data_IF_886289007918
#
_entry.id   IF_886289007918
#
_cell.length_a   1.000
_cell.length_b   1.000
_cell.length_c   1.000
_cell.angle_alpha   90.00
_cell.angle_beta   90.00
_cell.angle_gamma   90.00
#
_symmetry.space_group_name_H-M   'P 1'
#
loop_
_entity.id
_entity.type
_entity.pdbx_description
1 polymer ?
#
# COMPACT_ATOMS: atom_id res chain seq x y z
N UNK A 1 -21.39 -2.48 -21.07
CA UNK A 1 -21.85 -3.09 -19.96
C UNK A 1 -21.65 -2.64 -18.50
N UNK A 2 -22.30 -2.50 -17.65
CA UNK A 2 -22.08 -2.00 -16.55
C UNK A 2 -21.24 -2.79 -15.76
N UNK A 3 -20.03 -1.88 -15.41
CA UNK A 3 -18.77 -1.90 -14.26
C UNK A 3 -19.61 -2.45 -13.29
N UNK A 4 -19.04 -4.02 -13.04
CA UNK A 4 -20.21 -4.53 -11.55
C UNK A 4 -19.22 -5.22 -10.35
N UNK A 5 -19.13 -4.58 -8.97
CA UNK A 5 -18.55 -4.88 -7.73
C UNK A 5 -18.74 -6.84 -7.99
N UNK A 6 -17.82 -7.38 -7.87
CA UNK A 6 -17.41 -8.83 -7.37
C UNK A 6 -16.73 -9.08 -6.09
N UNK A 7 -17.13 -10.28 -4.95
CA UNK A 7 -16.77 -10.28 -3.89
C UNK A 7 -16.79 -11.58 -3.93
N UNK A 8 -15.79 -12.07 -3.46
CA UNK A 8 -15.33 -13.32 -2.72
C UNK A 8 -15.24 -13.59 -0.78
N UNK A 9 -15.84 -14.40 -0.54
CA UNK A 9 -15.98 -14.33 1.20
C UNK A 9 -14.50 -15.58 1.38
N UNK A 10 -13.97 -15.94 2.32
CA UNK A 10 -13.10 -16.95 2.63
C UNK A 10 -13.62 -17.51 4.09
N UNK A 11 -13.49 -18.61 3.97
CA UNK A 11 -13.76 -19.07 5.62
C UNK A 11 -12.33 -19.32 6.25
N UNK A 12 -12.25 -19.15 7.51
CA UNK A 12 -11.01 -19.87 7.91
C UNK A 12 -11.27 -20.58 9.03
N UNK A 13 -10.19 -21.51 9.32
CA UNK A 13 -10.22 -22.53 10.49
C UNK A 13 -9.40 -21.97 11.45
N UNK A 14 -9.84 -21.92 12.78
CA UNK A 14 -9.68 -21.41 13.91
C UNK A 14 -8.18 -21.97 14.47
N UNK A 15 -7.19 -21.13 14.01
CA UNK A 15 -4.95 -21.11 14.29
C UNK A 15 -4.45 -22.11 13.58
N UNK A 16 -5.22 -22.16 12.24
CA UNK A 16 -4.98 -22.45 10.92
C UNK A 16 -4.03 -21.27 10.25
N UNK A 17 -3.97 -20.08 10.52
CA UNK A 17 -2.93 -19.27 9.63
C UNK A 17 -1.33 -19.46 9.76
N UNK A 18 -0.83 -18.71 8.69
CA UNK A 18 0.61 -18.91 8.77
C UNK A 18 1.16 -17.85 10.14
N UNK A 19 2.63 -18.68 10.32
CA UNK A 19 3.39 -17.83 11.44
C UNK A 19 3.47 -16.10 10.98
N UNK A 20 2.78 -15.12 12.30
CA UNK A 20 3.09 -13.98 12.21
C UNK A 20 4.09 -13.25 12.50
N UNK A 21 4.85 -13.99 13.62
CA UNK A 21 5.91 -13.17 14.33
C UNK A 21 6.85 -12.10 13.36
N UNK A 22 7.23 -12.09 12.28
CA UNK A 22 7.47 -11.37 11.46
C UNK A 22 6.77 -9.71 11.70
N UNK A 23 5.90 -10.13 11.71
CA UNK A 23 4.59 -9.33 11.89
C UNK A 23 3.74 -8.64 12.94
N UNK A 24 4.54 -9.21 13.87
CA UNK A 24 4.19 -9.32 15.48
C UNK A 24 4.08 -7.23 15.59
N UNK A 25 3.46 -7.20 16.46
CA UNK A 25 3.72 -6.22 17.40
C UNK A 25 5.53 -5.64 17.76
N UNK A 26 5.81 -6.50 18.50
CA UNK A 26 7.20 -6.43 18.75
C UNK A 26 8.21 -6.17 17.75
N UNK A 27 8.17 -6.74 16.15
CA UNK A 27 8.49 -6.57 15.21
C UNK A 27 8.25 -5.03 14.60
N UNK A 28 7.16 -4.73 14.81
CA UNK A 28 6.95 -3.31 14.70
C UNK A 28 7.40 -2.43 15.48
N UNK A 29 7.21 -2.55 16.67
CA UNK A 29 8.08 -1.88 17.37
C UNK A 29 9.20 -1.41 17.00
N UNK A 30 10.12 -2.44 17.18
CA UNK A 30 11.21 -2.37 16.13
C UNK A 30 11.58 -1.24 15.21
N UNK A 31 10.81 -2.02 13.81
CA UNK A 31 10.69 -1.07 12.37
C UNK A 31 10.76 0.40 12.91
N UNK A 32 9.90 0.71 13.81
CA UNK A 32 9.49 2.31 14.20
C UNK A 32 10.52 2.71 14.17
N UNK A 33 11.52 1.82 15.74
CA UNK A 33 12.46 2.43 16.35
C UNK A 33 13.21 2.83 15.25
N UNK A 34 13.71 2.13 14.39
CA UNK A 34 14.70 2.63 13.32
C UNK A 34 14.16 3.90 12.35
N UNK A 35 12.44 4.06 11.88
CA UNK A 35 12.46 4.95 11.01
C UNK A 35 12.61 6.20 12.08
N UNK A 36 11.83 5.84 13.34
CA UNK A 36 12.52 7.23 14.25
C UNK A 36 13.67 7.95 14.38
N UNK A 37 14.50 7.17 13.82
CA UNK A 37 15.96 7.72 14.08
C UNK A 37 15.92 8.86 12.96
N UNK A 38 15.07 8.71 11.88
CA UNK A 38 15.13 9.58 10.67
C UNK A 38 14.92 11.46 11.22
N UNK A 39 15.59 12.13 10.69
CA UNK A 39 15.06 13.84 11.32
C UNK A 39 13.47 13.80 10.76
N UNK A 40 13.12 13.47 9.85
CA UNK A 40 11.79 13.75 8.98
C UNK A 40 10.47 13.33 9.71
N UNK A 41 10.86 12.13 10.70
CA UNK A 41 9.71 10.90 11.40
C UNK A 41 9.54 11.92 12.05
N UNK A 42 7.87 11.49 11.94
CA UNK A 42 6.25 12.04 12.77
C UNK A 42 5.35 10.90 12.75
N UNK A 43 4.29 10.23 13.52
CA UNK A 43 3.77 10.29 13.27
C UNK A 43 2.76 10.71 12.08
N UNK A 44 1.74 10.26 11.14
CA UNK A 44 1.30 10.62 10.41
C UNK A 44 -0.17 10.61 11.19
N UNK A 45 -0.93 11.90 10.82
CA UNK A 45 -2.18 11.74 11.15
C UNK A 45 -3.23 10.38 11.31
N UNK A 46 -4.38 10.13 12.12
CA UNK A 46 -5.36 9.53 11.97
C UNK A 46 -6.51 10.01 11.91
N UNK A 47 -7.12 10.58 10.33
CA UNK A 47 -8.25 11.43 10.48
C UNK A 47 -9.63 10.47 10.84
N UNK A 48 -10.78 11.19 12.05
CA UNK A 48 -11.72 11.05 12.29
C UNK A 48 -12.69 11.81 11.44
N UNK A 49 -13.40 10.83 10.78
CA UNK A 49 -14.52 11.49 10.07
C UNK A 49 -15.58 10.70 10.54
N UNK A 50 -16.30 12.13 11.66
CA UNK A 50 -17.66 11.42 12.60
C UNK A 50 -18.87 11.77 11.66
N UNK A 51 -18.72 12.48 10.84
CA UNK A 51 -20.25 13.35 10.02
C UNK A 51 -20.06 12.59 9.06
N UNK A 52 -19.23 12.40 8.15
CA UNK A 52 -19.02 11.58 7.10
C UNK A 52 -19.46 9.82 7.85
N UNK A 53 -19.41 9.26 8.53
CA UNK A 53 -19.63 8.31 9.17
C UNK A 53 -21.46 8.24 9.04
N UNK A 54 -21.96 9.08 10.07
CA UNK A 54 -23.73 9.33 10.11
C UNK A 54 -24.06 9.33 8.82
N UNK A 55 -23.66 9.99 7.49
CA UNK A 55 -24.26 10.37 6.13
C UNK A 55 -24.02 8.75 5.79
N UNK A 56 -23.07 8.52 5.94
CA UNK A 56 -22.83 6.96 5.33
C UNK A 56 -23.10 5.59 6.41
N UNK A 57 -24.47 5.82 7.25
CA UNK A 57 -24.78 4.78 8.29
C UNK A 57 -24.40 4.30 9.33
N UNK A 58 -22.88 4.61 9.30
CA UNK A 58 -21.65 3.44 10.17
C UNK A 58 -21.21 4.67 11.50
N UNK A 59 -21.08 3.87 12.37
CA UNK A 59 -20.70 4.49 13.73
C UNK A 59 -19.36 5.26 13.49
N UNK A 60 -18.17 5.31 13.29
CA UNK A 60 -17.33 5.73 13.07
C UNK A 60 -15.88 5.29 11.68
N UNK A 61 -15.35 6.34 11.18
CA UNK A 61 -14.52 6.15 9.74
C UNK A 61 -13.25 6.93 10.29
N UNK A 62 -12.58 6.15 10.18
CA UNK A 62 -10.91 6.74 10.39
C UNK A 62 -10.14 6.22 9.26
N UNK A 63 -9.29 7.19 8.84
CA UNK A 63 -8.72 7.45 8.19
C UNK A 63 -6.82 7.81 8.63
N UNK A 64 -6.10 6.66 8.28
CA UNK A 64 -4.61 6.79 8.57
C UNK A 64 -3.99 7.60 7.51
N UNK A 65 -3.72 8.89 7.12
CA UNK A 65 -3.07 9.62 5.97
C UNK A 65 -1.81 9.57 5.96
N UNK A 66 -0.80 8.23 4.97
CA UNK A 66 0.40 8.53 4.41
C UNK A 66 0.37 9.38 4.17
N UNK A 67 0.13 10.99 3.45
CA UNK A 67 0.55 11.72 2.35
C UNK A 67 0.92 12.73 3.05
N UNK A 68 1.49 12.57 4.36
CA UNK A 68 2.40 13.39 5.69
C UNK A 68 3.86 12.30 5.57
N UNK A 69 4.02 11.17 5.05
CA UNK A 69 5.43 10.39 5.47
C UNK A 69 6.18 11.15 5.17
N UNK A 70 7.04 11.33 5.77
CA UNK A 70 8.51 11.99 5.19
C UNK A 70 8.19 13.54 4.42
N UNK A 71 7.45 13.87 3.87
CA UNK A 71 7.35 14.75 3.00
C UNK A 71 7.14 14.19 1.78
N UNK A 72 7.07 13.02 1.23
CA UNK A 72 6.99 12.18 0.44
C UNK A 72 5.64 12.04 -0.46
N UNK A 73 4.42 12.61 0.05
CA UNK A 73 3.11 12.37 -0.14
C UNK A 73 2.51 11.10 -0.49
N UNK A 74 3.39 9.80 0.25
CA UNK A 74 2.56 8.47 -0.27
C UNK A 74 3.83 8.24 1.24
N UNK A 75 2.97 6.19 1.21
CA UNK A 75 3.61 5.74 2.62
C UNK A 75 4.92 4.56 1.83
N UNK A 76 5.12 4.52 0.53
CA UNK A 76 6.07 3.80 0.51
C UNK A 76 7.11 3.78 0.73
N UNK A 77 7.89 5.08 1.30
CA UNK A 77 9.28 5.28 1.82
C UNK A 77 9.34 4.09 3.01
N UNK A 78 8.47 3.85 3.95
CA UNK A 78 8.82 3.15 5.23
C UNK A 78 8.98 1.83 5.08
N UNK A 79 8.35 1.30 3.49
CA UNK A 79 9.20 -0.05 3.20
C UNK A 79 10.49 0.11 2.19
N UNK A 80 10.78 0.88 1.97
CA UNK A 80 12.03 1.32 0.92
C UNK A 80 13.63 1.97 1.65
N UNK A 81 13.05 2.29 2.63
CA UNK A 81 13.41 2.59 4.00
C UNK A 81 14.30 1.65 4.87
N UNK A 82 13.72 0.62 5.33
CA UNK A 82 13.58 -0.82 6.40
C UNK A 82 14.79 -1.59 5.14
N UNK A 83 14.15 -1.55 4.30
CA UNK A 83 14.60 -2.64 3.50
C UNK A 83 16.16 -2.35 2.91
N UNK A 84 16.36 -1.09 2.47
CA UNK A 84 17.73 -0.54 2.40
C UNK A 84 18.55 -0.49 3.67
N UNK A 85 17.97 -0.41 4.72
CA UNK A 85 18.95 -0.51 6.03
C UNK A 85 18.99 -1.42 6.55
N UNK A 86 18.04 -2.66 6.35
CA UNK A 86 18.92 -4.19 6.78
C UNK A 86 19.64 -4.38 5.59
N UNK A 87 19.90 -4.04 4.57
CA UNK A 87 20.64 -4.21 3.39
C UNK A 87 21.90 -3.85 4.11
N UNK A 88 21.71 -2.33 4.21
CA UNK A 88 23.22 -1.74 4.43
C UNK A 88 23.85 -2.24 5.87
N UNK A 89 22.94 -2.84 6.83
CA UNK A 89 23.11 -2.92 7.91
C UNK A 89 23.83 -4.38 7.59
N UNK A 90 23.42 -5.50 7.32
CA UNK A 90 24.13 -6.63 7.02
C UNK A 90 25.59 -6.95 6.22
N UNK A 91 25.67 -5.61 5.15
CA UNK A 91 26.50 -5.44 4.60
C UNK A 91 28.07 -4.88 5.16
N UNK A 92 27.28 -4.57 6.62
CA UNK A 92 28.35 -3.86 8.12
C UNK A 92 28.72 -4.76 8.75
N UNK A 93 28.18 -6.18 8.60
CA UNK A 93 28.02 -7.23 9.50
C UNK A 93 26.94 -7.11 10.92
N UNK A 94 25.73 -6.41 10.57
CA UNK A 94 25.09 -5.89 12.69
C UNK A 94 23.78 -5.84 11.71
N UNK A 95 23.00 -6.52 12.69
CA UNK A 95 21.83 -5.89 13.05
C UNK A 95 21.52 -4.80 12.91
N UNK A 96 19.82 -4.99 12.00
CA UNK A 96 19.89 -3.58 11.49
C UNK A 96 18.82 -2.68 13.22
N UNK A 97 19.10 -3.13 14.55
CA UNK A 97 18.66 -3.33 15.30
C UNK A 97 19.95 -2.17 16.02
N UNK A 98 21.43 -2.90 15.29
CA UNK A 98 22.24 -1.82 15.91
C UNK A 98 22.62 -0.65 15.16
N UNK A 99 21.83 -0.36 13.91
CA UNK A 99 22.71 0.96 13.48
C UNK A 99 21.29 1.60 13.38
N UNK A 100 21.42 3.30 12.74
CA UNK A 100 19.72 3.75 13.13
C UNK A 100 20.48 4.47 11.29
N UNK A 101 19.77 6.27 12.15
CA UNK A 101 19.79 6.53 10.63
C UNK A 101 21.31 7.52 10.47
N UNK A 102 21.85 8.23 11.59
CA UNK A 102 23.13 8.64 11.99
C UNK A 102 24.36 7.83 11.55
N UNK A 103 24.25 6.36 12.10
CA UNK A 103 25.17 5.75 11.54
C UNK A 103 25.40 5.59 9.82
N UNK A 104 24.08 4.94 9.53
CA UNK A 104 24.28 4.85 7.74
C UNK A 104 24.97 5.84 7.06
N UNK A 105 24.62 7.29 7.48
CA UNK A 105 24.94 8.23 6.62
C UNK A 105 26.38 8.99 7.05
N UNK A 106 26.88 8.00 8.11
CA UNK A 106 28.35 8.66 8.66
C UNK A 106 29.14 8.00 7.46
N UNK A 107 30.46 9.19 7.56
CA UNK A 107 31.59 9.34 6.41
C UNK A 107 32.09 7.93 6.67
N UNK A 108 32.29 6.64 7.78
CA UNK A 108 32.79 5.25 8.03
C UNK A 108 31.87 4.84 7.38
N UNK A 109 30.82 4.49 7.65
CA UNK A 109 30.04 3.97 7.04
C UNK A 109 30.16 3.69 5.75
N UNK A 110 30.21 5.00 5.08
CA UNK A 110 30.28 5.46 3.51
C UNK A 110 31.33 5.29 2.93
N UNK A 111 32.40 4.90 3.67
CA UNK A 111 34.47 4.59 3.15
C UNK A 111 33.77 2.81 3.37
N UNK A 112 33.26 2.10 4.58
CA UNK A 112 33.11 0.45 4.49
C UNK A 112 32.57 0.35 2.86
N UNK A 113 31.27 0.66 3.28
CA UNK A 113 30.39 0.19 1.75
C UNK A 113 30.93 0.54 0.70
N UNK A 114 31.45 1.20 0.11
CA UNK A 114 31.68 2.28 -1.00
C UNK A 114 30.32 2.61 -1.87
N UNK A 115 30.26 1.96 -2.77
CA UNK A 115 28.96 2.76 -3.88
C UNK A 115 28.33 1.56 -4.17
N UNK A 116 27.24 1.86 -3.67
CA UNK A 116 25.92 0.69 -3.82
C UNK A 116 25.03 1.46 -4.76
N UNK A 117 24.21 0.59 -5.98
CA UNK A 117 23.28 1.27 -6.62
C UNK A 117 22.16 0.50 -6.58
N UNK A 118 21.00 0.83 -5.63
CA UNK A 118 19.64 -0.26 -5.91
C UNK A 118 19.21 0.48 -7.46
N UNK A 119 18.11 -0.53 -7.47
CA UNK A 119 17.48 -0.60 -8.49
C UNK A 119 16.03 -1.09 -8.25
N UNK A 120 14.91 -0.53 -9.01
CA UNK A 120 13.67 -0.74 -8.78
C UNK A 120 12.65 -0.63 -10.01
N UNK A 121 11.58 -1.11 -10.35
CA UNK A 121 10.41 -0.89 -11.15
C UNK A 121 9.13 -0.26 -10.40
N UNK A 122 8.45 1.02 -11.00
CA UNK A 122 7.19 1.35 -10.15
C UNK A 122 6.70 2.22 -10.81
N UNK A 123 5.32 2.37 -10.22
CA UNK A 123 4.69 3.01 -11.26
C UNK A 123 5.08 4.99 -10.92
N UNK A 124 5.50 5.03 -9.67
CA UNK A 124 6.27 6.09 -8.61
C UNK A 124 6.54 5.87 -7.47
N UNK A 125 5.16 5.67 -6.42
CA UNK A 125 5.49 6.22 -5.32
C UNK A 125 6.54 4.84 -4.99
N UNK A 126 6.96 3.68 -4.84
CA UNK A 126 8.00 2.69 -4.64
C UNK A 126 9.11 3.28 -4.96
N UNK A 127 9.73 3.82 -6.30
CA UNK A 127 10.51 4.18 -6.74
C UNK A 127 11.06 5.42 -5.97
N UNK A 128 10.10 6.28 -5.76
CA UNK A 128 10.38 7.56 -5.30
C UNK A 128 10.99 7.25 -3.75
N UNK A 129 10.24 6.31 -2.80
CA UNK A 129 10.75 5.96 -1.50
C UNK A 129 12.30 5.36 -2.12
N UNK A 130 12.54 4.26 -2.42
CA UNK A 130 13.80 3.95 -3.30
C UNK A 130 14.82 4.76 -3.25
N UNK A 131 14.78 6.05 -4.07
CA UNK A 131 15.24 7.09 -4.47
C UNK A 131 15.80 7.94 -3.32
N UNK A 132 14.91 8.27 -2.95
CA UNK A 132 14.90 9.53 -1.34
C UNK A 132 15.87 8.53 -0.46
N UNK A 133 15.70 7.49 -0.50
CA UNK A 133 16.42 6.12 0.85
C UNK A 133 17.61 5.82 0.27
N UNK A 134 17.85 5.69 -1.10
CA UNK A 134 19.41 5.48 -1.31
C UNK A 134 20.08 7.36 -1.66
N UNK A 135 19.72 7.98 -1.66
CA UNK A 135 19.60 9.47 -1.82
C UNK A 135 20.38 9.96 -0.08
N UNK A 136 19.61 9.80 0.62
CA UNK A 136 19.53 9.65 1.97
C UNK A 136 21.52 8.82 2.57
N UNK A 137 20.92 7.58 2.54
CA UNK A 137 22.66 6.93 2.75
C UNK A 137 23.47 7.43 1.94
N UNK A 138 23.52 8.26 1.24
CA UNK A 138 24.81 9.06 -0.02
C UNK A 138 24.98 7.54 -0.97
N UNK A 139 23.94 6.83 -1.65
CA UNK A 139 23.59 5.78 -2.25
C UNK A 139 23.48 6.18 -3.90
N UNK A 140 23.15 5.56 -4.65
CA UNK A 140 22.75 5.82 -6.15
C UNK A 140 21.37 5.18 -6.13
N UNK A 141 20.50 5.45 -6.75
CA UNK A 141 19.24 4.83 -7.23
C UNK A 141 18.95 4.77 -8.55
N UNK A 142 18.25 3.74 -9.36
CA UNK A 142 17.81 3.31 -11.07
C UNK A 142 16.39 3.27 -10.65
N UNK A 143 15.76 3.71 -11.54
CA UNK A 143 14.30 3.29 -11.34
C UNK A 143 13.69 3.29 -12.83
N UNK A 144 12.96 2.49 -13.12
CA UNK A 144 12.71 1.71 -14.40
C UNK A 144 11.24 2.18 -14.20
N UNK A 145 10.21 3.11 -15.06
CA UNK A 145 8.99 3.04 -15.11
C UNK A 145 8.42 2.33 -15.84
N UNK A 146 6.90 1.95 -16.05
CA UNK A 146 6.46 1.30 -17.07
C UNK A 146 5.77 2.21 -17.99
N UNK A 147 5.36 1.82 -19.02
CA UNK A 147 4.59 2.50 -20.07
C UNK A 147 3.05 3.41 -19.57
N UNK A 148 3.23 4.87 -20.15
CA UNK A 148 2.04 5.63 -19.75
C UNK A 148 2.51 5.83 -18.27
N UNK A 149 3.46 5.86 -17.49
CA UNK A 149 3.62 6.45 -16.09
C UNK A 149 3.29 8.32 -16.24
N UNK A 150 2.90 8.45 -15.44
CA UNK A 150 2.83 10.48 -15.22
C UNK A 150 3.92 10.81 -15.18
N UNK A 151 4.15 11.97 -16.21
CA UNK A 151 5.62 12.49 -16.16
C UNK A 151 5.61 13.21 -14.77
N UNK A 152 4.96 14.00 -13.88
CA UNK A 152 4.89 14.07 -12.22
C UNK A 152 5.76 13.51 -11.95
N UNK A 153 5.56 11.82 -12.41
CA UNK A 153 6.26 11.10 -11.25
C UNK A 153 7.37 10.50 -11.25
N UNK A 154 7.44 11.08 -12.49
CA UNK A 154 9.08 10.47 -13.09
C UNK A 154 10.05 11.68 -12.59
N UNK A 155 9.82 13.18 -12.85
CA UNK A 155 10.30 14.47 -12.25
C UNK A 155 10.31 13.57 -10.60
N UNK A 156 9.13 13.59 -10.05
CA UNK A 156 9.61 13.48 -8.59
C UNK A 156 10.39 12.72 -7.95
N UNK A 157 10.85 11.38 -9.04
CA UNK A 157 11.88 10.26 -8.70
C UNK A 157 13.36 11.28 -9.01
N UNK A 158 13.01 11.99 -9.76
CA UNK A 158 14.33 12.29 -10.59
C UNK A 158 15.03 13.26 -9.78
N UNK A 159 14.00 14.35 -8.96
CA UNK A 159 14.44 15.27 -7.83
C UNK A 159 14.88 14.31 -7.08
N UNK A 160 14.94 13.27 -6.39
CA UNK A 160 14.82 12.20 -5.03
C UNK A 160 16.66 12.18 -5.79
N UNK A 161 17.25 12.38 -6.92
CA UNK A 161 18.56 12.10 -7.23
C UNK A 161 19.04 10.76 -7.83
N UNK A 162 17.74 10.24 -8.20
CA UNK A 162 17.86 8.81 -9.08
C UNK A 162 17.89 9.17 -10.69
N UNK A 163 18.87 8.29 -10.94
CA UNK A 163 18.47 7.89 -12.43
C UNK A 163 16.81 7.17 -12.92
N UNK A 164 16.03 7.74 -13.61
CA UNK A 164 14.99 7.29 -13.72
C UNK A 164 14.33 7.44 -15.26
N UNK A 165 13.61 6.37 -15.80
CA UNK A 165 13.21 6.53 -17.32
C UNK A 165 11.74 6.12 -17.19
N UNK A 166 11.35 6.39 -18.22
CA UNK A 166 9.85 5.42 -18.54
C UNK A 166 10.60 4.81 -19.80
N UNK A 167 9.66 3.30 -19.66
CA UNK A 167 10.00 2.15 -21.05
C UNK A 167 9.17 2.11 -21.28
N UNK A 168 9.15 1.31 -23.06
CA UNK A 168 8.14 1.05 -23.44
C UNK A 168 7.20 -0.51 -22.92
N UNK A 169 7.41 -1.04 -21.83
CA UNK A 169 6.97 -1.69 -21.11
C UNK A 169 5.99 -1.65 -20.25
N UNK A 170 5.25 -2.50 -19.84
CA UNK A 170 4.27 -2.88 -18.42
C UNK A 170 5.02 -3.07 -17.68
N UNK A 171 4.64 -2.88 -16.31
CA UNK A 171 4.67 -3.14 -15.20
C UNK A 171 5.83 -4.17 -14.70
N UNK A 172 4.95 -5.28 -15.14
CA UNK A 172 5.86 -6.96 -14.80
C UNK A 172 6.62 -6.94 -15.61
N UNK A 173 7.09 -6.31 -17.34
CA UNK A 173 8.24 -6.55 -17.84
C UNK A 173 9.09 -5.72 -17.19
N UNK A 174 8.99 -4.56 -17.01
CA UNK A 174 9.91 -3.45 -16.09
C UNK A 174 10.19 -4.07 -15.25
N UNK A 175 9.54 -5.04 -14.10
CA UNK A 175 10.12 -5.56 -13.20
C UNK A 175 11.36 -6.56 -13.55
N UNK A 176 10.92 -7.14 -15.02
CA UNK A 176 11.82 -8.33 -15.10
C UNK A 176 13.04 -7.44 -15.24
N UNK A 177 12.99 -6.05 -16.34
CA UNK A 177 14.06 -5.70 -17.13
C UNK A 177 14.82 -5.25 -15.84
N UNK A 178 14.34 -4.48 -14.50
CA UNK A 178 14.94 -4.24 -13.64
C UNK A 178 16.30 -5.26 -12.87
N UNK A 179 15.13 -6.03 -12.93
CA UNK A 179 16.07 -7.48 -11.78
C UNK A 179 17.25 -8.12 -13.15
N UNK A 180 17.22 -8.42 -14.14
CA UNK A 180 18.40 -8.59 -15.87
C UNK A 180 19.11 -7.16 -15.48
N UNK A 181 18.63 -5.84 -15.30
CA UNK A 181 20.02 -4.88 -14.98
C UNK A 181 21.06 -5.18 -13.46
N UNK A 182 19.91 -5.69 -12.50
CA UNK A 182 20.90 -5.78 -11.07
C UNK A 182 21.64 -7.06 -11.42
N UNK A 183 21.32 -8.29 -11.90
CA UNK A 183 22.68 -9.20 -12.10
C UNK A 183 23.27 -8.92 -13.32
N UNK A 184 23.19 -8.50 -13.84
CA UNK A 184 24.28 -7.83 -15.28
C UNK A 184 25.37 -6.73 -14.77
N UNK A 185 24.59 -6.04 -14.11
CA UNK A 185 25.83 -4.82 -13.35
C UNK A 185 26.14 -5.07 -11.82
N UNK A 186 26.16 -5.81 -11.24
CA UNK A 186 25.85 -6.06 -9.60
C UNK A 186 25.25 -5.15 -8.76
N UNK A 187 24.24 -4.69 -9.13
CA UNK A 187 23.19 -3.30 -8.43
C UNK A 187 22.51 -4.50 -7.32
N UNK A 188 21.91 -3.56 -6.83
CA UNK A 188 20.83 -4.79 -5.85
C UNK A 188 19.15 -4.21 -6.20
N UNK A 189 18.57 -5.06 -6.47
CA UNK A 189 17.25 -5.28 -6.72
C UNK A 189 16.70 -4.87 -5.41
N UNK A 190 15.48 -3.76 -5.55
CA UNK A 190 14.93 -3.44 -4.39
C UNK A 190 13.27 -3.15 -4.57
N UNK A 191 12.72 -4.08 -5.15
CA UNK A 191 11.33 -3.99 -5.07
C UNK A 191 10.41 -4.75 -4.14
N UNK A 192 8.92 -4.64 -4.37
CA UNK A 192 7.60 -4.76 -3.31
C UNK A 192 7.22 -5.82 -3.36
N UNK A 193 7.39 -6.76 -4.62
CA UNK A 193 6.94 -7.53 -4.61
C UNK A 193 8.09 -9.45 -4.75
N UNK A 194 7.25 -10.10 -4.48
CA UNK A 194 8.36 -11.16 -4.10
C UNK A 194 8.05 -12.25 -5.01
N UNK A 195 8.82 -13.46 -5.28
CA UNK A 195 8.63 -14.45 -6.03
C UNK A 195 9.85 -15.48 -5.88
N UNK A 196 9.99 -16.88 -5.99
CA UNK A 196 10.62 -17.88 -5.64
C UNK A 196 12.50 -17.48 -5.35
N UNK A 197 13.47 -17.32 -4.23
CA UNK A 197 15.01 -16.77 -4.65
C UNK A 197 14.73 -15.38 -4.17
N UNK A 198 13.56 -14.52 -4.37
CA UNK A 198 13.63 -13.43 -4.23
C UNK A 198 12.35 -13.19 -3.14
N UNK A 199 12.82 -13.14 -1.83
CA UNK A 199 12.19 -13.59 -0.62
C UNK A 199 12.66 -12.05 0.67
N UNK A 200 13.97 -11.88 0.74
CA UNK A 200 14.06 -10.99 1.99
C UNK A 200 13.71 -9.72 1.92
N UNK A 201 14.95 -9.40 0.61
CA UNK A 201 13.88 -7.70 0.75
C UNK A 201 12.40 -7.64 0.67
N UNK A 202 11.62 -8.44 -0.23
CA UNK A 202 10.48 -7.86 0.11
C UNK A 202 9.41 -8.06 1.47
N UNK A 203 10.24 -9.12 2.24
CA UNK A 203 10.03 -9.04 3.67
C UNK A 203 10.33 -7.95 4.83
N UNK A 204 11.24 -7.60 4.20
CA UNK A 204 11.95 -6.38 5.07
C UNK A 204 10.88 -4.84 4.42
N UNK A 205 10.76 -4.74 2.85
CA UNK A 205 9.63 -3.51 2.64
C UNK A 205 8.19 -4.02 3.58
N UNK A 206 7.88 -5.09 3.44
CA UNK A 206 6.65 -5.27 4.04
C UNK A 206 6.73 -5.14 5.64
N UNK A 207 7.47 -5.73 6.49
CA UNK A 207 7.65 -5.26 7.81
C UNK A 207 7.80 -3.64 8.01
N UNK A 208 8.93 -2.97 7.24
CA UNK A 208 8.38 -1.92 7.12
C UNK A 208 7.26 -0.86 7.40
N UNK A 209 6.15 -1.72 6.23
CA UNK A 209 4.58 -1.18 6.57
C UNK A 209 4.18 -1.48 7.45
N UNK A 210 4.62 -2.33 8.60
CA UNK A 210 4.03 -2.35 9.88
C UNK A 210 3.76 -0.98 10.77
N UNK A 211 5.33 0.01 10.40
CA UNK A 211 5.22 1.39 11.36
C UNK A 211 3.65 2.15 11.17
N UNK A 212 3.02 2.20 10.00
CA UNK A 212 1.94 2.81 9.88
C UNK A 212 0.59 2.21 10.29
N UNK A 213 0.92 0.74 10.12
CA UNK A 213 0.02 -0.28 11.04
C UNK A 213 -0.44 0.44 12.76
N UNK A 214 1.17 0.14 13.03
CA UNK A 214 1.46 0.44 14.54
C UNK A 214 0.83 1.74 14.95
N UNK A 215 1.30 2.67 14.22
CA UNK A 215 0.52 3.88 14.60
C UNK A 215 -0.74 4.35 14.23
N UNK A 216 -1.68 3.46 13.48
CA UNK A 216 -3.07 3.99 13.32
C UNK A 216 -3.54 3.23 14.74
N UNK A 217 -3.34 1.96 15.19
CA UNK A 217 -3.25 1.03 16.18
C UNK A 217 -3.73 1.55 17.40
N UNK A 218 -2.45 2.44 17.93
CA UNK A 218 -2.35 2.96 18.87
C UNK A 218 -3.11 4.63 18.67
N UNK A 219 -3.43 5.05 17.59
CA UNK A 219 -3.96 6.22 17.74
C UNK A 219 -5.48 6.44 17.60
N UNK A 220 -6.06 5.05 17.22
CA UNK A 220 -7.45 4.60 17.47
C UNK A 220 -7.69 4.70 18.74
N UNK A 221 -9.04 5.21 19.43
CA UNK A 221 -9.58 5.32 20.38
C UNK A 221 -9.64 3.60 20.87
N UNK A 222 -10.44 3.46 20.01
CA UNK A 222 -11.30 1.80 20.50
C UNK A 222 -10.92 0.77 18.94
N UNK A 223 -10.63 -0.66 19.51
CA UNK A 223 -10.27 -1.28 17.91
C UNK A 223 -11.57 -1.83 16.66
N UNK A 224 -11.03 -0.83 15.57
CA UNK A 224 -12.20 -1.05 14.85
C UNK A 224 -12.65 -2.48 14.70
N UNK A 225 -14.12 -2.43 14.01
CA UNK A 225 -14.39 -3.83 13.25
C UNK A 225 -14.04 -3.88 12.17
N UNK A 226 -13.95 -3.25 11.36
CA UNK A 226 -13.33 -3.49 10.21
C UNK A 226 -12.66 -2.79 9.66
N UNK A 227 -11.57 -3.48 8.40
CA UNK A 227 -10.30 -2.59 8.43
C UNK A 227 -10.48 -3.01 6.44
N UNK A 228 -10.60 -2.09 5.93
CA UNK A 228 -10.55 -1.88 4.38
C UNK A 228 -9.21 -1.33 4.02
N UNK A 229 -8.77 -2.40 2.99
CA UNK A 229 -7.37 -2.04 2.26
C UNK A 229 -7.59 -2.33 0.99
N UNK A 230 -6.78 -1.32 0.42
CA UNK A 230 -6.51 -1.33 -1.23
C UNK A 230 -5.36 -2.57 -1.73
N UNK A 231 -5.35 -3.18 -2.53
CA UNK A 231 -4.10 -4.10 -2.97
C UNK A 231 -3.88 -3.87 -4.52
N UNK A 232 -3.02 -3.30 -4.86
CA UNK A 232 -1.69 -4.44 -6.04
C UNK A 232 -1.13 -6.03 -5.87
N UNK A 233 -0.21 -5.74 -5.57
CA UNK A 233 0.64 -7.15 -5.45
C UNK A 233 0.31 -7.73 -4.04
N UNK A 234 -0.39 -6.85 -2.97
CA UNK A 234 -1.15 -7.35 -1.84
C UNK A 234 0.52 -7.13 -0.90
N UNK A 235 1.42 -6.61 -1.27
CA UNK A 235 2.19 -6.40 -0.11
C UNK A 235 1.80 -5.75 1.40
N UNK A 236 1.65 -4.78 0.94
CA UNK A 236 0.87 -3.59 1.85
C UNK A 236 -0.29 -4.29 2.85
N UNK A 237 -1.61 -4.69 1.57
CA UNK A 237 -2.71 -5.51 2.81
C UNK A 237 -2.14 -6.23 3.22
N UNK A 238 -1.08 -7.23 2.84
CA UNK A 238 -0.51 -8.37 3.86
C UNK A 238 0.16 -7.85 5.28
N UNK A 239 1.11 -6.93 4.98
CA UNK A 239 1.76 -6.38 6.12
C UNK A 239 0.49 -5.95 7.04
N UNK A 240 -0.39 -5.11 6.97
CA UNK A 240 -1.23 -4.59 7.77
C UNK A 240 -2.31 -5.61 8.32
N UNK A 241 -2.68 -6.52 7.82
CA UNK A 241 -3.23 -7.98 7.78
C UNK A 241 -2.81 -8.67 8.71
N UNK A 242 -1.04 -9.00 9.22
CA UNK A 242 -0.33 -9.42 9.28
C UNK A 242 -0.18 -9.22 11.18
N UNK A 243 0.17 -7.68 10.99
CA UNK A 243 0.41 -6.93 12.41
C UNK A 243 -0.93 -6.67 13.51
N UNK A 244 -2.89 -6.35 12.13
CA UNK A 244 -3.59 -6.38 13.03
C UNK A 244 -4.31 -8.06 13.64
N UNK A 245 -3.83 -9.25 12.28
CA UNK A 245 -3.92 -10.61 13.13
C UNK A 245 -2.93 -10.93 14.36
N UNK A 246 -1.83 -10.86 14.27
CA UNK A 246 -1.34 -10.76 15.34
C UNK A 246 -1.31 -10.06 16.71
N UNK A 247 -2.01 -9.12 16.27
CA UNK A 247 -2.25 -8.37 17.83
C UNK A 247 -3.29 -8.69 18.71
N UNK A 248 -4.67 -9.06 17.65
CA UNK A 248 -5.60 -9.41 18.07
C UNK A 248 -5.95 -10.57 18.06
N UNK A 249 -5.42 -11.29 17.46
CA UNK A 249 -5.59 -13.03 17.62
C UNK A 249 -6.88 -13.74 16.71
N UNK A 250 -7.51 -14.35 17.35
CA UNK A 250 -8.65 -14.49 16.99
C UNK A 250 -10.25 -13.11 17.09
N UNK A 251 -9.88 -12.43 18.10
CA UNK A 251 -10.83 -11.28 18.60
C UNK A 251 -10.45 -10.02 17.10
N UNK A 252 -9.71 -10.43 16.23
CA UNK A 252 -9.37 -9.31 14.82
C UNK A 252 -10.42 -8.51 14.43
N UNK A 253 -10.14 -7.66 14.17
CA UNK A 253 -11.32 -6.98 13.04
C UNK A 253 -11.69 -8.04 11.38
N UNK A 254 -12.85 -7.44 11.11
CA UNK A 254 -12.75 -7.92 9.99
C UNK A 254 -12.32 -7.35 8.89
N UNK A 255 -11.41 -8.27 8.03
CA UNK A 255 -10.36 -7.52 6.91
C UNK A 255 -11.11 -7.84 5.69
N UNK A 256 -10.68 -6.76 4.59
CA UNK A 256 -12.10 -6.87 3.37
C UNK A 256 -10.72 -6.39 2.28
N UNK A 257 -10.07 -6.93 1.20
CA UNK A 257 -9.41 -6.46 0.34
C UNK A 257 -9.95 -5.83 -0.88
N UNK A 258 -9.54 -4.94 -1.25
CA UNK A 258 -10.07 -4.61 -2.43
C UNK A 258 -8.84 -3.98 -3.51
N UNK A 259 -9.29 -4.17 -4.53
CA UNK A 259 -8.63 -4.51 -6.25
C UNK A 259 -9.52 -3.44 -6.70
N UNK A 260 -9.09 -2.92 -7.98
CA UNK A 260 -8.99 -2.14 -8.82
C UNK A 260 -9.95 -3.94 -10.12
N UNK A 261 -11.43 -3.75 -10.92
CA UNK A 261 -11.59 -4.72 -11.97
C UNK A 261 -10.85 -5.11 -13.02
N UNK A 262 -9.56 -4.09 -13.27
CA UNK A 262 -9.09 -4.61 -14.42
C UNK A 262 -7.42 -5.30 -13.74
N UNK A 263 -7.55 -5.05 -12.37
CA UNK A 263 -5.88 -5.66 -12.24
C UNK A 263 -6.09 -6.20 -10.81
N UNK A 264 -7.01 -7.52 -11.01
CA UNK A 264 -7.93 -8.13 -9.42
C UNK A 264 -7.34 -9.23 -9.16
N UNK A 265 -5.67 -9.39 -9.08
CA UNK A 265 -5.27 -10.63 -9.47
C UNK A 265 -5.75 -11.33 -7.81
N UNK A 266 -5.71 -10.74 -6.88
CA UNK A 266 -5.94 -11.39 -5.96
C UNK A 266 -7.34 -11.88 -5.00
N UNK A 267 -8.45 -11.03 -5.84
CA UNK A 267 -9.81 -11.71 -5.96
C UNK A 267 -9.79 -12.94 -6.45
N UNK A 268 -8.98 -12.81 -7.85
CA UNK A 268 -9.14 -13.92 -8.91
C UNK A 268 -8.31 -15.51 -7.97
N UNK A 269 -7.88 -14.90 -7.52
CA UNK A 269 -6.34 -16.32 -6.56
C UNK A 269 -7.81 -16.65 -5.41
N UNK A 270 -8.68 -16.07 -4.99
CA UNK A 270 -9.31 -15.83 -3.93
C UNK A 270 -10.40 -16.79 -4.31
N UNK A 271 -11.10 -16.16 -5.62
CA UNK A 271 -12.53 -17.36 -6.40
C UNK A 271 -12.09 -18.26 -6.76
N UNK A 272 -10.62 -18.79 -7.29
CA UNK A 272 -10.19 -19.98 -7.64
C UNK A 272 -9.81 -21.19 -6.41
N UNK A 273 -9.26 -20.42 -5.48
CA UNK A 273 -9.33 -21.50 -4.15
C UNK A 273 -8.73 -22.76 -4.48
N UNK A 274 -8.14 -23.07 -5.34
CA UNK A 274 -7.55 -23.51 -6.10
C UNK A 274 -5.81 -24.44 -5.53
N UNK A 275 -5.38 -23.53 -4.38
CA UNK A 275 -4.07 -23.16 -4.26
C UNK A 275 -2.92 -22.46 -4.76
N UNK A 276 -3.16 -22.41 -6.21
CA UNK A 276 -2.79 -21.82 -7.39
C UNK A 276 -2.46 -20.50 -6.91
N UNK A 277 -1.45 -19.39 -7.27
CA UNK A 277 -2.11 -17.51 -7.50
C UNK A 277 -2.08 -17.41 -9.41
N UNK A 278 -3.26 -16.64 -9.62
CA UNK A 278 -4.09 -16.70 -10.28
C UNK A 278 -3.66 -15.26 -10.67
N UNK A 279 -3.07 -15.19 -12.06
CA UNK A 279 -2.38 -13.56 -12.69
C UNK A 279 -3.36 -13.22 -13.65
N UNK A 280 -3.05 -11.63 -13.60
CA UNK A 280 -3.82 -10.87 -14.80
C UNK A 280 -2.58 -10.18 -15.43
N UNK A 281 -3.29 -10.42 -16.87
CA UNK A 281 -2.09 -10.12 -17.77
C UNK A 281 -3.33 -9.22 -18.89
N UNK A 282 -2.27 -8.26 -19.49
CA UNK A 282 -2.37 -7.46 -20.47
C UNK A 282 -1.77 -5.90 -19.92
N UNK A 283 -2.75 -4.93 -20.50
CA UNK A 283 -2.10 -3.24 -19.77
C UNK A 283 -2.87 -3.30 -18.60
N UNK A 284 -3.72 -4.28 -18.43
CA UNK A 284 -4.04 -3.70 -16.50
C UNK A 284 -4.70 -2.01 -16.35
N UNK A 285 -5.09 -1.12 -17.15
CA UNK A 285 -5.51 0.10 -17.46
C UNK A 285 -7.02 0.71 -15.98
N UNK A 286 -6.46 0.92 -15.24
CA UNK A 286 -7.10 1.68 -14.39
C UNK A 286 -6.47 2.94 -13.80
N UNK A 287 -7.17 3.89 -13.18
CA UNK A 287 -6.72 5.22 -12.69
C UNK A 287 -6.22 4.88 -11.30
N UNK A 288 -6.42 3.61 -10.72
CA UNK A 288 -5.46 3.17 -9.64
C UNK A 288 -4.11 2.61 -9.78
N UNK A 289 -3.34 3.86 -10.30
CA UNK A 289 -1.92 3.24 -11.21
C UNK A 289 -0.95 2.20 -9.89
N UNK A 290 -1.14 2.60 -8.54
CA UNK A 290 -0.35 1.81 -7.49
C UNK A 290 -1.34 0.50 -7.39
N UNK A 291 -2.30 0.17 -8.19
CA UNK A 291 -3.15 -1.27 -7.62
C UNK A 291 -2.89 -2.10 -9.20
N UNK A 292 -2.02 -1.50 -10.23
CA UNK A 292 -2.24 -1.78 -11.36
C UNK A 292 -1.54 -3.35 -11.69
N UNK A 293 -1.49 -4.06 -10.91
CA UNK A 293 -0.47 -4.86 -10.83
C UNK A 293 -1.27 -6.63 -11.01
N UNK A 294 -0.71 -6.99 -11.98
CA UNK A 294 -1.10 -8.59 -12.33
C UNK A 294 -0.74 -10.32 -11.82
N UNK A 295 0.24 -10.09 -10.92
CA UNK A 295 0.90 -10.94 -10.06
C UNK A 295 1.40 -10.74 -8.68
N UNK A 296 0.53 -11.47 -7.91
CA UNK A 296 0.27 -11.74 -6.20
C UNK A 296 1.63 -11.71 -5.62
N UNK A 297 2.05 -11.22 -4.83
CA UNK A 297 3.14 -11.29 -3.87
C UNK A 297 3.01 -12.33 -3.16
N UNK A 298 4.16 -13.50 -3.32
CA UNK A 298 3.69 -15.01 -2.45
C UNK A 298 3.36 -14.59 -1.03
N UNK A 299 4.40 -13.55 -0.19
CA UNK A 299 4.49 -13.58 1.11
C UNK A 299 3.15 -12.47 1.48
N UNK A 300 2.87 -11.63 0.70
CA UNK A 300 1.78 -11.21 0.65
C UNK A 300 0.30 -11.94 0.99
N UNK A 301 0.23 -12.85 -0.22
CA UNK A 301 -0.96 -13.84 -0.63
C UNK A 301 -1.42 -14.65 0.77
N UNK A 302 -0.11 -15.59 1.03
CA UNK A 302 0.36 -16.47 1.95
C UNK A 302 -0.44 -15.91 3.42
N UNK A 303 -0.21 -14.48 3.87
CA UNK A 303 -0.91 -14.12 5.09
C UNK A 303 -2.66 -13.47 4.68
N UNK A 304 -2.43 -13.12 3.55
CA UNK A 304 -3.95 -12.79 3.02
C UNK A 304 -4.78 -13.74 2.98
N UNK A 305 -4.27 -14.64 2.32
CA UNK A 305 -5.18 -16.47 2.49
C UNK A 305 -5.65 -17.04 3.75
N UNK A 306 -4.72 -16.18 4.31
CA UNK A 306 -5.29 -16.98 6.20
C UNK A 306 -6.20 -16.11 6.88
N UNK A 307 -5.73 -14.62 7.10
CA UNK A 307 -6.60 -14.29 7.81
C UNK A 307 -7.02 -12.86 6.80
N UNK A 308 -7.36 -12.90 5.57
CA UNK A 308 -8.16 -11.76 5.31
C UNK A 308 -9.60 -12.27 4.92
N UNK A 309 -10.69 -11.86 5.42
CA UNK A 309 -12.45 -11.85 5.46
C UNK A 309 -12.79 -11.78 3.82
N UNK A 310 -12.72 -11.08 3.31
CA UNK A 310 -13.45 -10.86 1.82
C UNK A 310 -12.41 -10.03 1.22
N UNK A 311 -12.50 -10.34 -0.26
CA UNK A 311 -11.87 -9.67 -1.70
C UNK A 311 -12.82 -9.37 -2.51
N UNK A 312 -12.80 -7.55 -2.65
CA UNK A 312 -13.82 -6.96 -3.65
C UNK A 312 -13.01 -6.55 -5.32
N UNK A 313 -13.21 -6.91 -5.99
CA UNK A 313 -13.30 -6.35 -7.14
C UNK A 313 -13.96 -5.12 -7.49
N UNK A 314 -13.42 -3.94 -7.87
CA UNK A 314 -14.39 -2.93 -8.00
C UNK A 314 -13.93 -2.16 -9.30
N UNK A 315 -14.91 -1.31 -10.00
CA UNK A 315 -14.64 -0.46 -10.80
C UNK A 315 -13.94 0.71 -10.30
N UNK A 316 -13.40 1.58 -11.86
CA UNK A 316 -12.32 3.01 -11.68
C UNK A 316 -12.96 4.39 -10.51
N UNK A 317 -14.46 3.93 -11.14
CA UNK A 317 -15.12 5.28 -10.61
C UNK A 317 -15.53 5.30 -8.89
N UNK A 318 -15.13 4.14 -8.27
CA UNK A 318 -15.49 3.79 -6.94
C UNK A 318 -14.08 4.37 -5.81
N UNK A 319 -12.81 4.79 -6.87
CA UNK A 319 -11.39 5.34 -6.34
C UNK A 319 -11.86 7.27 -6.54
N UNK A 320 -12.44 7.57 -7.48
CA UNK A 320 -12.90 8.65 -7.71
C UNK A 320 -13.82 9.29 -7.12
N UNK A 321 -14.94 8.27 -6.35
CA UNK A 321 -15.86 8.80 -5.74
C UNK A 321 -15.31 8.76 -4.15
N UNK A 322 -14.54 8.23 -3.67
CA UNK A 322 -13.53 8.03 -2.44
C UNK A 322 -13.17 9.48 -2.68
N UNK A 323 -12.17 9.86 -3.22
CA UNK A 323 -11.04 11.28 -3.72
C UNK A 323 -12.04 12.19 -3.43
N UNK A 324 -13.22 12.21 -3.71
CA UNK A 324 -14.35 13.19 -4.07
C UNK A 324 -14.83 13.44 -2.36
N UNK A 325 -15.23 12.58 -1.84
CA UNK A 325 -15.92 12.36 -0.47
C UNK A 325 -14.70 12.98 0.50
N UNK A 326 -13.50 12.37 0.23
CA UNK A 326 -12.03 12.56 1.20
C UNK A 326 -12.18 14.08 1.32
N UNK A 327 -11.71 14.47 -0.22
CA UNK A 327 -11.50 15.81 -0.34
C UNK A 327 -12.54 16.85 0.23
N UNK A 328 -13.71 16.72 0.01
CA UNK A 328 -15.04 17.57 0.75
C UNK A 328 -15.54 16.66 1.53
N UNK A 329 -14.90 16.44 2.87
CA UNK A 329 -16.15 15.43 3.77
C UNK A 329 -17.47 16.13 4.14
N UNK A 330 -17.93 15.35 4.85
CA UNK A 330 -19.46 16.26 5.71
C UNK A 330 -18.72 17.60 6.22
N UNK A 331 -19.64 18.65 6.94
CA UNK A 331 -19.12 19.68 7.04
C UNK A 331 -18.92 19.09 9.09
N UNK A 332 -17.86 19.49 9.17
CA UNK A 332 -17.33 19.13 10.68
C UNK A 332 -15.79 18.39 10.55
N UNK A 333 -15.78 17.41 9.41
CA UNK A 333 -14.67 16.56 9.41
C UNK A 333 -13.24 17.15 8.86
N UNK A 334 -12.10 16.40 9.06
CA UNK A 334 -11.14 17.03 8.24
C UNK A 334 -10.82 16.51 7.28
N UNK A 335 -10.22 17.63 6.34
CA UNK A 335 -10.35 16.80 5.04
C UNK A 335 -9.04 16.28 4.64
N UNK A 336 -9.09 14.92 4.07
CA UNK A 336 -8.41 13.88 3.54
C UNK A 336 -7.86 14.06 1.67
N UNK A 337 -6.57 14.27 1.11
CA UNK A 337 -6.53 14.55 0.11
C UNK A 337 -5.48 13.60 0.69
N UNK A 338 -6.74 12.39 -0.95
CA UNK A 338 -5.91 11.23 -0.89
C UNK A 338 -5.94 10.93 -2.90
N UNK A 339 -4.95 10.46 -3.33
CA UNK A 339 -4.94 9.97 -4.76
C UNK A 339 -6.16 8.40 -4.76
N UNK A 340 -5.59 8.16 -5.97
CA UNK A 340 -6.57 7.28 -6.84
C UNK A 340 -6.40 6.28 -5.68
N UNK A 341 -5.35 5.36 -5.67
CA UNK A 341 -5.15 4.03 -5.21
C UNK A 341 -5.44 4.49 -3.93
N UNK A 342 -5.32 5.44 -3.02
CA UNK A 342 -5.15 5.46 -1.62
C UNK A 342 -6.65 5.80 -1.19
N UNK A 343 -7.58 6.13 -2.27
CA UNK A 343 -8.93 6.87 -2.00
C UNK A 343 -9.84 4.86 -2.30
N UNK A 344 -9.15 4.14 -3.16
CA UNK A 344 -10.00 2.98 -3.28
C UNK A 344 -10.43 2.38 -2.51
N UNK A 345 -9.96 1.96 -1.44
CA UNK A 345 -10.85 1.34 -0.07
C UNK A 345 -11.94 1.90 0.64
N UNK A 346 -11.84 3.64 1.08
CA UNK A 346 -13.00 4.14 1.40
C UNK A 346 -13.91 4.32 0.11
N UNK A 347 -13.69 4.69 -1.20
CA UNK A 347 -14.87 4.72 -1.92
C UNK A 347 -15.61 3.45 -2.19
N UNK A 348 -14.56 2.48 -2.11
CA UNK A 348 -15.37 0.86 -2.29
C UNK A 348 -16.54 1.43 -0.79
N UNK A 349 -16.29 1.30 0.20
CA UNK A 349 -16.87 1.21 1.81
C UNK A 349 -18.65 2.61 1.43
N UNK A 350 -18.03 3.99 1.01
CA UNK A 350 -18.82 4.78 0.78
C UNK A 350 -19.84 4.35 -0.67
N UNK A 351 -19.63 3.53 -1.41
CA UNK A 351 -20.33 3.47 -2.51
C UNK A 351 -21.16 2.00 -1.99
N UNK A 352 -20.92 1.02 -1.36
CA UNK A 352 -21.48 0.04 -0.56
C UNK A 352 -22.88 0.54 0.15
N UNK A 353 -22.33 1.42 0.60
CA UNK A 353 -23.21 2.31 1.88
C UNK A 353 -24.12 2.73 0.92
N UNK A 354 -24.27 3.32 0.10
CA UNK A 354 -25.27 3.99 -0.26
C UNK A 354 -26.22 3.81 -1.42
N UNK A 355 -25.66 2.94 -2.55
CA UNK A 355 -26.08 2.17 -3.69
C UNK A 355 -27.05 0.79 -3.21
N UNK A 356 -28.37 0.81 -3.31
CA UNK A 356 -29.09 0.21 -2.91
C UNK A 356 -29.12 -1.29 -3.98
N UNK A 357 -27.88 -1.36 -5.22
CA UNK A 357 -28.04 -2.12 -5.85
C UNK A 357 -27.01 -3.03 -5.10
N UNK A 358 -26.30 -2.47 -4.12
CA UNK A 358 -25.20 -3.76 -3.09
C UNK A 358 -25.57 -3.97 -1.47
N UNK A 359 -26.64 -4.21 -1.82
CA UNK A 359 -27.43 -4.07 -0.18
C UNK A 359 -26.82 -5.85 0.44
N UNK A 360 -26.85 -6.83 -0.70
CA UNK A 360 -26.38 -8.11 -0.35
C UNK A 360 -24.77 -8.32 0.18
N UNK A 361 -24.11 -7.22 -0.85
CA UNK A 361 -22.63 -6.79 -0.35
C UNK A 361 -22.37 -6.69 1.27
N UNK A 362 -23.39 -5.12 1.91
CA UNK A 362 -23.32 -4.45 2.53
C UNK A 362 -23.76 -5.89 3.63
N UNK A 363 -24.49 -6.14 3.66
CA UNK A 363 -24.75 -7.19 4.67
C UNK A 363 -23.75 -8.67 4.86
N UNK A 364 -23.44 -9.12 3.63
CA UNK A 364 -22.14 -10.04 3.82
C UNK A 364 -21.14 -9.55 4.66
N UNK A 365 -20.71 -8.41 4.10
CA UNK A 365 -19.51 -7.52 4.85
C UNK A 365 -19.99 -7.49 6.22
N UNK A 366 -21.00 -7.82 7.00
CA UNK A 366 -21.58 -6.76 8.46
C UNK A 366 -21.55 -5.21 8.54
N UNK A 367 -21.43 -4.62 7.31
CA UNK A 367 -21.88 -3.51 7.92
C UNK A 367 -23.06 -2.62 8.18
N UNK A 368 -22.83 -2.30 9.37
CA UNK A 368 -24.25 -1.82 10.08
C UNK A 368 -24.01 0.20 10.93
N UNK A 369 -24.71 0.58 11.69
CA UNK A 369 -24.75 2.05 12.54
C UNK A 369 -23.33 1.38 13.80
N UNK A 370 -23.18 0.01 14.10
CA UNK A 370 -22.33 -0.45 14.88
C UNK A 370 -21.00 -0.01 14.09
N UNK A 371 -20.61 -0.03 12.92
CA UNK A 371 -19.44 -0.15 12.06
C UNK A 371 -18.19 0.15 12.57
N UNK A 372 -17.33 0.25 12.83
CA UNK A 372 -16.31 1.38 12.91
C UNK A 372 -15.25 0.67 11.89
N UNK A 373 -14.85 1.70 11.04
CA UNK A 373 -14.07 1.20 9.54
C UNK A 373 -12.75 2.38 10.05
N UNK A 374 -11.85 1.06 9.81
CA UNK A 374 -10.11 1.71 9.37
C UNK A 374 -9.75 1.81 8.09
N UNK A 375 -9.43 2.94 7.73
CA UNK A 375 -8.63 2.93 6.24
C UNK A 375 -7.26 3.03 6.25
N UNK A 376 -6.94 3.32 5.17
CA UNK A 376 -5.26 3.45 5.17
C UNK A 376 -4.99 4.66 3.51
N UNK A 377 -5.21 5.91 3.57
CA UNK A 377 -5.06 6.73 2.71
C UNK A 377 -3.47 6.74 2.50
N UNK A 378 -3.12 6.30 1.61
CA UNK A 378 -1.47 5.77 1.16
C UNK A 378 -0.47 6.55 0.57
N UNK A 379 -1.32 7.44 -0.33
CA UNK A 379 -1.23 8.72 -1.29
C UNK A 379 -1.85 9.63 -1.50
N UNK A 380 -1.28 10.53 -1.67
CA UNK A 380 -2.09 12.16 -1.56
C UNK A 380 -2.21 12.42 -2.87
N UNK A 381 -2.05 13.40 -3.34
CA UNK A 381 -2.56 13.92 -4.65
C UNK A 381 -0.92 13.93 -5.78
N UNK A 382 -0.51 12.84 -5.54
CA UNK A 382 0.95 12.17 -6.24
C UNK A 382 0.68 12.48 -7.81
N UNK A 383 -0.24 12.32 -8.61
CA UNK A 383 -0.35 12.99 -9.63
C UNK A 383 -1.11 14.41 -9.80
N UNK A 384 -1.44 15.49 -9.61
CA UNK A 384 -2.03 16.86 -9.47
C UNK A 384 -3.08 16.75 -10.55
N UNK A 385 -2.79 16.73 -11.84
CA UNK A 385 -3.28 16.81 -13.51
C UNK A 385 -4.49 15.67 -12.61
N UNK A 386 -4.42 15.18 -12.63
CA UNK A 386 -5.80 13.82 -12.55
C UNK A 386 -5.81 14.06 -11.19
N UNK A 387 -5.65 14.23 -10.00
CA UNK A 387 -6.30 14.70 -8.68
C UNK A 387 -7.40 16.05 -9.64
N UNK A 388 -7.04 16.98 -10.42
CA UNK A 388 -7.54 18.11 -9.93
C UNK A 388 -9.11 17.33 -11.28
N UNK A 389 -8.48 17.03 -12.84
CA UNK A 389 -9.79 16.25 -13.00
C UNK A 389 -10.72 15.63 -12.86
N UNK A 390 -10.38 14.70 -11.00
CA UNK A 390 -11.53 13.95 -10.74
C UNK A 390 -11.85 14.92 -10.10
N UNK A 391 -11.49 15.26 -8.97
CA UNK A 391 -12.05 16.16 -7.57
C UNK A 391 -12.77 17.41 -8.44
N UNK A 392 -12.18 18.37 -9.59
CA UNK A 392 -12.78 19.38 -10.09
C UNK A 392 -13.67 19.36 -10.98
N UNK A 393 -13.53 18.58 -11.74
CA UNK A 393 -13.97 18.64 -13.08
C UNK A 393 -14.77 17.74 -13.26
N UNK A 394 -15.01 16.69 -12.34
CA UNK A 394 -15.68 15.36 -12.20
C UNK A 394 -15.43 14.18 -12.80
N UNK A 395 -14.34 14.15 -13.51
CA UNK A 395 -14.16 12.71 -14.26
C UNK A 395 -14.20 11.37 -13.41
N UNK A 396 -14.59 10.36 -14.00
CA UNK A 396 -15.03 9.66 -13.59
C UNK A 396 -16.51 9.56 -12.78
N UNK A 397 -17.50 9.93 -13.03
CA UNK A 397 -18.61 9.80 -12.13
C UNK A 397 -19.09 8.89 -11.57
N UNK A 398 -20.13 8.93 -10.46
CA UNK A 398 -21.11 7.47 -10.27
C UNK A 398 -22.14 7.47 -11.31
N UNK A 399 -21.86 6.23 -11.30
CA UNK A 399 -23.03 6.17 -12.59
C UNK A 399 -24.80 5.82 -11.90
N UNK A 400 -24.99 6.29 -10.86
CA UNK A 400 -26.47 6.03 -10.40
C UNK A 400 -27.15 7.03 -11.24
N UNK A 401 -27.63 6.78 -12.15
CA UNK A 401 -29.11 7.61 -12.77
C UNK A 401 -30.07 7.38 -11.89
N UNK A 402 -30.56 8.64 -11.43
CA UNK A 402 -32.06 9.14 -10.32
C UNK A 402 -32.73 8.78 -10.96
#
# INVERSE_FOLDING_TARGET
MKESFKMVTRKHEKNSGCDLKLFSKESADKIREFHKSFPVYAPTPLAHLEETAKCLGLKDLYVKDESWRFGLNAFKVLGGSYAIGNYLAGRLGKDISEVNYETLISDETRKELGDITFVTATDGNHGRGVAWTANQFKQKAVVYMPKGSALERLNNIRAEGAEASITDLNYDEAVRLANSQAEQKGWVMVQDTAWEGYEDIPTWIMQGYGTMGLEAQEQLPEKPTHIFLQAGVGSMAGAVTGLFSAIYGEDRPVITIVEPNKADCLYRTAEANDGERHFVTGDMNTIMAGLACGEPCSIGWKILSDYADHFISCPDYVAAKGMRILGNPAKGDDRVISGESGAAAFGCVAEIMTNPELADLKKELGLDENSRVLFFSTEGDTDQENYKAIVWDGKYPSTHEN
#
